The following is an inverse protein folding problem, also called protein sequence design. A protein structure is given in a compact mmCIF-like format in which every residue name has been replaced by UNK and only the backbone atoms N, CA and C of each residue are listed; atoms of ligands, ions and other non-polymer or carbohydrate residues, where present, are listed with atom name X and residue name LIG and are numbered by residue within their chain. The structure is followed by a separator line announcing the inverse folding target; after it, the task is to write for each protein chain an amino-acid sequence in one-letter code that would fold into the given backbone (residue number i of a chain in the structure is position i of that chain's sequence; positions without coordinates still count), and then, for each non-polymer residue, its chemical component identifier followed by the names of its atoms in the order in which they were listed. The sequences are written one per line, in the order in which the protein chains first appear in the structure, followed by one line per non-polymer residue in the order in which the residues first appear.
data_IF_307258510848
#
_entry.id   IF_307258510848
#
_cell.length_a   1.000
_cell.length_b   1.000
_cell.length_c   1.000
_cell.angle_alpha   90.00
_cell.angle_beta   90.00
_cell.angle_gamma   90.00
#
_symmetry.space_group_name_H-M   'P 1'
#
loop_
_entity.id
_entity.type
_entity.pdbx_description
1 polymer ?
#
# COMPACT_ATOMS: atom_id res chain seq x y z
N UNK A 1 18.89 4.03 14.37
CA UNK A 1 17.53 3.78 14.95
C UNK A 1 17.59 2.91 14.02
N UNK A 2 16.69 1.46 14.09
CA UNK A 2 16.44 0.48 13.32
C UNK A 2 15.51 0.81 12.29
N UNK A 3 15.94 0.55 11.21
CA UNK A 3 14.85 0.87 9.99
C UNK A 3 13.11 0.18 10.38
N UNK A 4 13.23 -1.13 10.68
CA UNK A 4 11.95 -1.35 10.87
C UNK A 4 11.35 -0.50 11.85
N UNK A 5 11.62 -0.19 12.91
CA UNK A 5 11.23 0.88 13.84
C UNK A 5 10.99 2.46 13.21
N UNK A 6 11.55 2.46 12.40
CA UNK A 6 11.36 3.83 11.28
C UNK A 6 10.44 3.81 10.87
N UNK A 7 10.03 2.55 9.81
CA UNK A 7 8.88 2.23 9.54
C UNK A 7 7.55 2.22 9.29
N UNK A 8 7.66 1.26 10.99
CA UNK A 8 6.79 1.19 11.66
C UNK A 8 6.31 2.16 12.51
N UNK A 9 7.06 3.22 12.85
CA UNK A 9 6.54 4.34 13.56
C UNK A 9 5.93 5.53 12.81
N UNK A 10 6.84 5.38 11.54
CA UNK A 10 5.84 6.12 10.78
C UNK A 10 4.48 5.55 9.76
N UNK A 11 4.28 4.01 9.46
CA UNK A 11 3.06 3.39 9.48
C UNK A 11 1.94 3.74 10.53
N UNK A 12 2.10 3.50 11.80
CA UNK A 12 1.14 3.79 12.64
C UNK A 12 0.80 5.65 12.63
N UNK A 13 2.02 6.40 12.23
CA UNK A 13 1.27 7.67 11.77
C UNK A 13 -0.07 7.98 11.16
N UNK A 14 0.71 7.51 9.79
CA UNK A 14 0.24 7.93 8.53
C UNK A 14 -1.58 6.99 8.65
N UNK A 15 -1.27 5.62 9.75
CA UNK A 15 -2.51 5.05 9.68
C UNK A 15 -3.43 5.50 10.54
N UNK A 16 -3.04 5.88 12.00
CA UNK A 16 -3.78 7.36 12.81
C UNK A 16 -4.23 8.28 12.09
N UNK A 17 -3.32 8.84 11.52
CA UNK A 17 -4.24 10.10 10.99
C UNK A 17 -5.73 10.06 9.94
N UNK A 18 -4.84 8.97 9.24
CA UNK A 18 -5.72 8.40 8.03
C UNK A 18 -7.23 8.23 8.89
N UNK A 19 -7.34 7.49 9.79
CA UNK A 19 -8.39 6.86 10.94
C UNK A 19 -9.52 8.18 11.46
N UNK A 20 -8.53 8.75 12.31
CA UNK A 20 -8.82 9.91 12.92
C UNK A 20 -10.05 10.14 13.63
N UNK A 21 -10.70 11.12 14.37
CA UNK A 21 -11.86 10.89 14.43
C UNK A 21 -13.40 10.32 14.08
N UNK A 22 -13.43 10.82 12.33
CA UNK A 22 -14.45 10.38 11.79
C UNK A 22 -14.33 9.41 10.80
N UNK A 23 -13.77 8.47 11.00
CA UNK A 23 -13.44 7.35 10.31
C UNK A 23 -14.76 6.15 11.14
N UNK A 24 -15.56 5.49 10.73
CA UNK A 24 -16.50 4.15 10.69
C UNK A 24 -15.47 3.12 11.71
N UNK A 25 -15.73 3.10 12.91
CA UNK A 25 -15.47 1.66 14.07
C UNK A 25 -14.81 0.55 13.11
N UNK A 26 -15.63 -0.14 12.29
CA UNK A 26 -14.90 -1.12 11.74
C UNK A 26 -14.50 -1.01 10.79
N UNK A 27 -14.17 0.33 9.69
CA UNK A 27 -12.93 0.43 8.59
C UNK A 27 -11.92 0.53 9.45
N UNK A 28 -12.28 1.49 10.30
CA UNK A 28 -10.57 1.75 11.26
C UNK A 28 -9.95 0.48 11.89
N UNK A 29 -10.67 -0.74 11.62
CA UNK A 29 -10.48 -1.83 12.37
C UNK A 29 -9.85 -2.78 11.42
N UNK A 30 -10.53 -3.12 10.08
CA UNK A 30 -10.16 -3.43 8.95
C UNK A 30 -9.12 -3.02 8.45
N UNK A 31 -8.51 -1.76 8.33
CA UNK A 31 -7.46 -1.05 8.01
C UNK A 31 -6.31 -1.19 8.61
N UNK A 32 -6.67 -1.48 9.98
CA UNK A 32 -5.66 -1.75 11.31
C UNK A 32 -5.27 -3.09 10.78
N UNK A 33 -5.91 -4.26 10.71
CA UNK A 33 -5.62 -5.68 10.34
C UNK A 33 -4.92 -5.93 9.07
N UNK A 34 -5.31 -5.02 7.73
CA UNK A 34 -4.87 -4.75 6.82
C UNK A 34 -3.22 -5.11 7.25
N UNK A 35 -3.08 -3.64 7.59
CA UNK A 35 -1.49 -3.16 7.68
C UNK A 35 -0.26 -3.92 9.07
N UNK A 36 -1.29 -4.32 9.90
CA UNK A 36 -0.42 -4.24 11.24
C UNK A 36 -0.34 -6.29 11.26
N UNK A 37 -0.91 -6.73 10.42
CA UNK A 37 -0.48 -8.35 10.30
C UNK A 37 0.90 -8.94 9.79
N UNK A 38 1.53 -9.62 10.53
CA UNK A 38 2.79 -9.91 10.30
C UNK A 38 3.85 -9.41 8.86
N UNK A 39 4.34 -9.02 8.71
CA UNK A 39 5.20 -8.80 7.39
C UNK A 39 6.99 -8.18 7.51
N UNK A 40 7.10 -8.82 6.06
CA UNK A 40 9.04 -8.79 6.22
C UNK A 40 8.89 -7.32 6.02
N UNK A 41 8.71 -6.43 5.39
CA UNK A 41 7.94 -4.50 5.13
C UNK A 41 9.49 -4.65 3.81
N UNK A 42 9.40 -5.45 2.83
CA UNK A 42 10.91 -6.00 1.85
C UNK A 42 10.34 -4.28 1.18
N UNK A 43 9.35 -3.75 0.72
CA UNK A 43 9.37 -2.71 0.33
C UNK A 43 9.59 -1.29 0.72
N UNK A 44 9.17 -1.16 1.73
CA UNK A 44 9.60 0.10 2.34
C UNK A 44 11.00 0.24 3.00
N UNK A 45 11.56 -1.30 3.06
CA UNK A 45 12.93 -1.43 3.75
C UNK A 45 14.02 -0.85 2.38
N UNK A 46 13.98 -1.37 1.30
CA UNK A 46 14.35 -0.87 -0.05
C UNK A 46 14.68 0.38 -0.36
N UNK A 47 12.97 1.14 -0.28
CA UNK A 47 13.22 2.66 -0.59
C UNK A 47 14.30 3.47 0.54
N UNK A 48 14.06 2.77 1.50
CA UNK A 48 14.53 3.62 2.77
C UNK A 48 16.05 3.33 2.70
N UNK A 49 16.79 2.68 1.79
CA UNK A 49 17.92 1.71 1.75
C UNK A 49 18.46 2.56 0.53
N UNK A 50 17.89 3.09 -0.41
CA UNK A 50 17.96 3.74 -1.35
C UNK A 50 18.29 4.88 -1.08
N UNK A 51 16.88 5.59 -0.63
CA UNK A 51 17.28 6.94 0.04
C UNK A 51 18.37 6.97 1.18
N UNK A 52 18.86 6.22 1.73
CA UNK A 52 19.99 6.47 2.95
C UNK A 52 21.58 6.69 1.86
N UNK A 53 21.13 5.44 1.06
CA UNK A 53 22.33 5.69 -0.15
C UNK A 53 22.40 6.65 -1.12
N UNK A 54 21.21 7.41 -0.98
CA UNK A 54 21.39 8.94 -1.68
C UNK A 54 21.55 10.06 -0.63
N UNK A 55 21.69 10.09 0.66
CA UNK A 55 21.78 10.59 1.57
C UNK A 55 20.85 11.11 2.21
N UNK A 56 19.41 10.98 2.06
CA UNK A 56 18.21 11.00 2.80
C UNK A 56 18.04 12.19 3.22
N UNK A 57 17.97 13.35 2.35
CA UNK A 57 18.12 15.09 3.13
C UNK A 57 16.80 15.10 2.86
N UNK A 58 15.32 14.42 2.59
CA UNK A 58 14.15 14.60 3.26
C UNK A 58 13.86 13.70 4.20
N UNK A 59 14.11 13.19 5.04
CA UNK A 59 13.57 12.05 5.87
C UNK A 59 12.22 11.63 5.61
N UNK A 60 11.64 12.56 5.90
CA UNK A 60 10.40 12.80 6.12
C UNK A 60 8.64 12.55 4.91
N UNK A 61 9.78 12.48 3.82
CA UNK A 61 9.63 12.53 2.15
C UNK A 61 9.54 10.74 2.04
N UNK A 62 11.08 10.96 2.40
CA UNK A 62 11.32 9.22 2.09
C UNK A 62 10.59 7.95 3.13
N UNK A 63 10.34 8.59 4.35
CA UNK A 63 8.90 8.02 5.26
C UNK A 63 8.30 7.71 4.93
N UNK A 64 7.31 9.18 3.86
CA UNK A 64 5.99 8.87 3.34
C UNK A 64 6.20 8.39 1.81
N UNK A 65 7.01 8.11 1.11
CA UNK A 65 7.42 7.05 0.18
C UNK A 65 7.12 5.39 0.56
N UNK A 66 8.12 5.27 1.44
CA UNK A 66 7.77 4.02 2.31
C UNK A 66 6.84 3.34 2.60
N UNK A 67 6.20 4.08 3.33
CA UNK A 67 4.93 4.11 3.90
C UNK A 67 3.71 4.09 3.08
N UNK A 68 3.66 4.66 1.86
CA UNK A 68 2.55 4.90 0.87
C UNK A 68 2.91 3.60 -0.27
N UNK A 69 4.18 3.00 -0.24
CA UNK A 69 4.57 1.92 -0.88
C UNK A 69 3.67 0.58 -0.27
N UNK A 70 4.15 0.32 1.41
CA UNK A 70 3.30 -0.56 1.82
C UNK A 70 2.18 -0.22 2.07
N UNK A 71 1.56 0.75 2.02
CA UNK A 71 -0.12 0.99 2.16
C UNK A 71 -0.49 0.39 0.80
N UNK A 72 0.19 0.31 -0.13
CA UNK A 72 -0.46 0.00 -1.87
C UNK A 72 -0.65 -1.28 -1.30
N UNK A 73 0.28 -1.96 -0.91
CA UNK A 73 1.10 -3.31 -0.89
C UNK A 73 -0.12 -3.89 -0.09
N UNK A 74 0.00 -3.29 0.94
CA UNK A 74 -1.74 -3.95 1.95
C UNK A 74 -2.70 -3.80 1.12
N UNK A 75 -3.20 -3.01 0.17
CA UNK A 75 -4.55 -3.07 -0.36
C UNK A 75 -4.39 -3.71 -1.46
N UNK A 76 -3.15 -3.65 -2.05
CA UNK A 76 -3.46 -4.89 -3.21
C UNK A 76 -3.68 -6.59 -2.53
N UNK A 77 -3.02 -6.71 -1.34
CA UNK A 77 -3.44 -8.19 -0.88
C UNK A 77 -4.74 -7.78 -0.33
N UNK A 78 -5.33 -6.91 0.55
CA UNK A 78 -6.53 -6.80 1.01
C UNK A 78 -7.76 -7.28 -0.36
N UNK A 79 -7.40 -6.93 -1.60
CA UNK A 79 -8.58 -6.74 -2.66
C UNK A 79 -7.89 -8.09 -3.13
N UNK A 80 -6.86 -8.96 -3.27
CA UNK A 80 -6.53 -10.13 -4.09
C UNK A 80 -7.05 -11.14 -3.35
N UNK A 81 -7.12 -11.00 -1.97
CA UNK A 81 -8.02 -12.19 -0.86
C UNK A 81 -8.98 -12.27 -0.95
N UNK A 82 -10.16 -11.37 -1.55
CA UNK A 82 -11.70 -11.31 -2.16
C UNK A 82 -12.06 -12.80 -2.73
N UNK A 83 -13.33 -13.22 -2.75
CA UNK A 83 -13.74 -14.31 -3.68
C UNK A 83 -13.66 -14.15 -4.93
N UNK A 84 -13.94 -13.16 -5.40
CA UNK A 84 -13.55 -12.75 -6.80
C UNK A 84 -12.05 -12.76 -7.20
N UNK A 85 -11.17 -12.90 -6.60
CA UNK A 85 -9.87 -13.13 -7.03
C UNK A 85 -9.08 -14.24 -6.29
N UNK A 86 -8.47 -14.57 -5.43
CA UNK A 86 -7.20 -15.07 -4.67
C UNK A 86 -8.52 -16.13 -3.87
N UNK A 87 -10.15 -15.81 -3.26
CA UNK A 87 -10.45 -16.40 -2.07
C UNK A 87 -9.90 -16.83 -0.85
N UNK A 88 -9.13 -16.22 -0.43
CA UNK A 88 -8.30 -16.31 0.23
C UNK A 88 -8.79 -16.48 1.61
N UNK A 89 -9.03 -17.29 2.63
CA UNK A 89 -8.98 -17.55 3.83
C UNK A 89 -8.35 -17.26 4.80
N UNK A 90 -6.99 -16.70 4.54
CA UNK A 90 -5.92 -16.65 6.06
C UNK A 90 -5.02 -15.71 4.92
N UNK A 91 -4.17 -14.57 5.77
CA UNK A 91 -3.16 -14.09 5.00
C UNK A 91 -1.71 -14.08 6.14
N UNK A 92 -1.07 -14.50 6.11
CA UNK A 92 0.09 -14.45 6.62
C UNK A 92 -0.44 -15.11 8.41
N UNK A 93 -0.49 -16.36 8.34
CA UNK A 93 -1.45 -16.96 9.65
C UNK A 93 -2.65 -15.87 10.65
N UNK A 94 -2.96 -15.00 9.95
CA UNK A 94 -4.53 -14.41 10.21
C UNK A 94 -5.24 -15.08 9.36
N UNK A 95 -6.74 -14.62 9.68
CA UNK A 95 -7.82 -14.63 8.81
C UNK A 95 -7.85 -13.53 7.83
N UNK A 96 -7.86 -13.32 6.55
CA UNK A 96 -7.89 -11.86 5.67
C UNK A 96 -9.19 -11.47 6.11
N UNK A 97 -8.97 -9.74 5.57
CA UNK A 97 -9.95 -9.06 5.91
C UNK A 97 -11.16 -9.24 5.39
N UNK A 98 -11.76 -10.38 4.57
CA UNK A 98 -12.90 -9.76 4.03
C UNK A 98 -13.36 -11.64 5.01
N UNK A 99 -12.84 -12.53 5.13
CA UNK A 99 -13.36 -13.47 6.21
C UNK A 99 -13.23 -12.53 8.25
N UNK A 100 -12.57 -11.62 8.42
CA UNK A 100 -12.91 -10.85 9.78
C UNK A 100 -13.88 -9.93 9.79
N UNK A 101 -13.80 -9.41 8.76
CA UNK A 101 -14.96 -8.18 8.34
C UNK A 101 -15.84 -7.67 7.46
N UNK A 102 -15.99 -9.00 6.27
CA UNK A 102 -16.44 -9.54 5.30
C UNK A 102 -16.35 -8.44 4.41
N UNK A 103 -16.94 -8.98 2.90
CA UNK A 103 -16.00 -8.70 1.90
C UNK A 103 -16.79 -7.04 1.64
N UNK A 104 -17.69 -6.72 2.09
CA UNK A 104 -18.04 -4.99 2.12
C UNK A 104 -17.23 -4.25 2.68
N UNK A 105 -16.34 -4.46 3.69
CA UNK A 105 -15.84 -4.10 4.48
C UNK A 105 -14.00 -4.21 4.18
N UNK A 106 -13.89 -5.26 3.77
CA UNK A 106 -12.41 -5.72 2.97
C UNK A 106 -12.10 -4.65 1.48
N UNK A 107 -13.33 -4.48 0.70
CA UNK A 107 -13.48 -3.74 -0.29
C UNK A 107 -13.29 -2.31 -0.31
N UNK A 108 -13.76 -1.47 0.95
CA UNK A 108 -13.52 -0.42 1.17
C UNK A 108 -12.40 0.01 1.63
N UNK A 109 -11.67 -1.06 2.61
CA UNK A 109 -10.67 -1.27 3.55
C UNK A 109 -9.17 -0.82 2.20
N UNK A 110 -9.75 -1.94 1.45
CA UNK A 110 -8.68 -1.52 0.30
C UNK A 110 -8.87 -0.32 -0.27
N UNK A 111 -9.54 -0.14 -0.88
CA UNK A 111 -9.57 1.53 -1.23
C UNK A 111 -9.18 2.96 -0.58
N UNK A 112 -9.93 2.49 0.74
CA UNK A 112 -9.33 3.74 2.07
C UNK A 112 -7.45 3.83 2.40
N UNK A 113 -6.82 2.46 1.50
CA UNK A 113 -5.46 2.56 1.79
C UNK A 113 -4.88 2.86 0.40
N UNK A 114 -5.53 2.66 -0.55
CA UNK A 114 -5.34 3.10 -1.89
C UNK A 114 -4.53 4.94 -1.71
N UNK A 115 -6.31 5.08 -1.29
CA UNK A 115 -6.18 7.18 -1.09
C UNK A 115 -5.42 7.29 -0.06
N UNK A 116 -5.33 6.44 0.65
CA UNK A 116 -4.78 7.05 2.24
C UNK A 116 -2.86 6.98 1.94
N UNK A 117 -2.65 6.23 0.78
CA UNK A 117 -1.08 5.81 0.13
C UNK A 117 -0.70 7.57 -0.47
N UNK A 118 -1.74 8.22 -1.11
CA UNK A 118 -1.43 9.43 -1.68
C UNK A 118 -1.74 10.50 -0.77
N UNK A 119 -2.73 10.68 0.09
CA UNK A 119 -2.65 11.89 0.77
C UNK A 119 -1.83 11.75 2.24
N UNK A 120 -0.59 10.61 2.37
CA UNK A 120 0.51 10.47 3.07
C UNK A 120 1.85 11.10 2.56
N UNK A 121 1.34 10.91 1.00
CA UNK A 121 2.69 11.87 0.27
C UNK A 121 2.18 13.28 0.46
N UNK A 122 1.20 13.67 0.07
CA UNK A 122 0.80 14.79 0.21
C UNK A 122 1.09 15.51 1.89
N UNK A 123 0.97 15.03 2.67
CA UNK A 123 0.89 15.51 4.06
C UNK A 123 2.55 15.76 4.70
N UNK A 124 3.23 15.08 3.79
CA UNK A 124 4.95 14.64 4.62
C UNK A 124 5.54 15.70 3.82
N UNK A 125 4.94 15.98 2.40
CA UNK A 125 5.95 16.35 1.28
C UNK A 125 5.63 18.63 1.24
N UNK A 126 5.12 18.68 2.57
CA UNK A 126 4.88 19.95 2.08
C UNK A 126 5.77 21.09 2.47
N UNK A 127 7.35 20.47 3.06
CA UNK A 127 8.52 21.15 2.97
C UNK A 127 9.53 21.13 1.83
N UNK A 128 9.02 19.79 1.00
CA UNK A 128 9.25 20.00 -0.10
C UNK A 128 8.45 19.28 -1.37
N UNK A 129 7.90 20.63 -1.79
CA UNK A 129 6.35 20.58 -2.66
C UNK A 129 6.88 19.81 -4.22
N UNK A 130 8.17 20.47 -4.28
CA UNK A 130 8.51 19.66 -6.24
C UNK A 130 8.78 18.60 -6.30
N UNK A 131 9.04 17.55 -5.14
CA UNK A 131 9.37 16.13 -4.77
C UNK A 131 7.71 15.76 -4.62
N UNK A 132 6.79 16.02 -4.42
CA UNK A 132 5.33 15.44 -4.53
C UNK A 132 4.90 14.88 -6.25
N UNK A 133 4.67 15.68 -7.09
CA UNK A 133 4.08 15.16 -8.32
C UNK A 133 4.96 14.49 -8.84
N UNK A 134 6.03 13.66 -8.41
CA UNK A 134 7.45 13.20 -9.30
C UNK A 134 6.40 11.88 -8.56
N UNK A 135 7.14 11.84 -6.98
CA UNK A 135 6.91 10.90 -6.32
C UNK A 135 5.22 10.13 -6.58
N UNK A 136 4.24 11.06 -6.85
CA UNK A 136 2.81 10.68 -7.02
C UNK A 136 2.78 10.40 -8.04
N UNK A 137 3.42 10.27 -9.72
CA UNK A 137 3.65 9.52 -10.85
C UNK A 137 4.74 8.49 -10.63
N UNK A 138 5.85 8.21 -9.91
CA UNK A 138 6.55 7.31 -9.78
C UNK A 138 5.73 6.33 -9.41
N UNK A 139 4.51 6.72 -8.22
CA UNK A 139 3.85 5.55 -7.37
C UNK A 139 2.67 4.85 -8.19
N UNK A 140 1.97 6.17 -8.94
CA UNK A 140 0.95 6.08 -9.88
C UNK A 140 0.82 5.19 -10.55
N UNK A 141 2.36 5.04 -11.58
CA UNK A 141 2.31 4.04 -12.47
C UNK A 141 2.60 2.88 -12.08
N UNK A 142 3.44 2.67 -10.63
CA UNK A 142 3.63 1.12 -10.66
C UNK A 142 2.61 0.34 -9.62
N UNK A 143 1.29 1.27 -9.72
CA UNK A 143 -0.22 0.40 -9.54
C UNK A 143 -0.64 0.63 -10.37
N UNK A 144 -0.87 1.77 -11.21
CA UNK A 144 -1.71 2.18 -12.25
C UNK A 144 -2.29 0.78 -13.54
N UNK A 145 -2.84 1.56 -14.02
CA UNK A 145 -3.44 0.76 -15.36
C UNK A 145 -2.52 -0.08 -16.63
N UNK A 146 -1.44 0.33 -16.87
CA UNK A 146 -0.79 -0.03 -17.99
C UNK A 146 0.63 -1.30 -17.83
N UNK A 147 0.61 -0.85 -16.77
CA UNK A 147 2.09 -1.66 -16.66
C UNK A 147 2.38 -1.43 -14.98
N UNK A 148 1.23 -1.87 -14.13
CA UNK A 148 1.50 -1.45 -12.67
C UNK A 148 0.52 -2.75 -11.91
N UNK A 149 0.85 -2.99 -10.75
CA UNK A 149 -0.30 -4.06 -9.98
C UNK A 149 -1.36 -4.53 -10.45
N UNK A 150 -2.34 -3.17 -10.59
CA UNK A 150 -3.45 -3.08 -11.58
C UNK A 150 -3.86 -3.99 -12.91
N UNK A 151 -2.63 -3.36 -13.49
CA UNK A 151 -2.36 -4.24 -15.25
C UNK A 151 -1.70 -5.28 -14.81
N UNK A 152 -1.23 -5.97 -13.88
CA UNK A 152 -0.82 -7.37 -13.76
C UNK A 152 -1.84 -8.04 -13.38
N UNK A 153 -2.73 -7.49 -12.27
CA UNK A 153 -3.99 -8.42 -11.95
C UNK A 153 -5.15 -8.64 -13.09
N UNK A 154 -5.45 -7.88 -13.77
CA UNK A 154 -6.25 -8.01 -14.92
C UNK A 154 -5.50 -8.50 -15.97
N UNK A 155 -4.36 -8.94 -16.47
CA UNK A 155 -3.83 -9.82 -17.14
C UNK A 155 -4.32 -11.41 -16.51
N UNK A 156 -4.39 -11.63 -15.62
CA UNK A 156 -4.90 -12.85 -15.02
C UNK A 156 -6.41 -13.06 -15.24
N UNK A 157 -7.08 -11.87 -15.43
CA UNK A 157 -8.52 -12.28 -15.81
C UNK A 157 -8.64 -12.17 -17.44
N UNK A 158 -8.06 -11.69 -17.79
CA UNK A 158 -8.48 -11.81 -19.45
C UNK A 158 -9.09 -13.31 -20.89
N UNK A 159 -9.98 -13.47 -20.68
CA UNK A 159 -10.35 -14.86 -21.01
C UNK A 159 -9.37 -15.57 -21.91
N UNK A 160 -8.07 -14.96 -22.83
CA UNK A 160 -7.52 -14.81 -23.86
C UNK A 160 -5.78 -14.12 -23.09
N UNK A 161 -4.54 -14.48 -22.75
CA UNK A 161 -3.71 -14.16 -22.32
C UNK A 161 -2.75 -14.48 -23.83
N UNK A 162 -2.85 -13.32 -24.27
CA UNK A 162 -1.13 -13.28 -25.26
C UNK A 162 0.13 -13.81 -24.67
N UNK A 163 0.86 -14.62 -24.06
CA UNK A 163 1.66 -14.75 -23.54
C UNK A 163 3.11 -13.84 -24.12
N UNK A 164 3.26 -13.35 -25.48
CA UNK A 164 3.98 -12.43 -26.01
C UNK A 164 3.85 -11.09 -25.56
N UNK A 165 2.57 -10.96 -25.35
CA UNK A 165 2.16 -9.43 -24.76
C UNK A 165 2.70 -9.58 -23.38
N UNK A 166 2.42 -10.51 -22.02
CA UNK A 166 2.79 -10.96 -21.28
C UNK A 166 3.95 -10.43 -20.59
N UNK A 167 4.83 -11.45 -21.50
CA UNK A 167 6.38 -11.67 -21.11
C UNK A 167 7.01 -10.11 -21.60
N UNK A 168 6.61 -9.18 -22.52
CA UNK A 168 7.37 -7.84 -22.36
C UNK A 168 7.62 -7.22 -21.77
N UNK A 169 7.18 -6.63 -20.34
CA UNK A 169 7.46 -6.14 -19.77
C UNK A 169 8.08 -6.58 -18.67
#
# INVERSE_FOLDING_TARGET
MDVLQRIERALEAAVSRGIGDGCPPLLGQAVRHAVFTSGSRARPRLCLAVAASCGDDAPAVSDAAAVSLELLHCASLVHDDLPCFDDADTRRGQPSVHRAYGERLAVLAGDGLIVLAFENLAWNSAHHPQRLAPLTRIIGRAVGISHGIVAGQAWECESNVDLTAYHRE
#
